data_IF_458033884478
#
_entry.id   IF_458033884478
#
_cell.length_a   1.000
_cell.length_b   1.000
_cell.length_c   1.000
_cell.angle_alpha   90.00
_cell.angle_beta   90.00
_cell.angle_gamma   90.00
#
_symmetry.space_group_name_H-M   'P 1'
#
loop_
_entity.id
_entity.type
_entity.pdbx_description
1 polymer ?
#
# COMPACT_ATOMS: atom_id res chain seq x y z
N UNK A 1 -46.49 -25.29 -52.59
CA UNK A 1 -46.86 -24.93 -51.34
C UNK A 1 -45.68 -24.62 -50.67
N UNK A 2 -45.54 -22.74 -50.24
CA UNK A 2 -44.53 -22.47 -49.98
C UNK A 2 -44.27 -22.83 -48.64
N UNK A 3 -43.65 -23.63 -48.04
CA UNK A 3 -42.80 -23.96 -46.84
C UNK A 3 -41.79 -22.64 -46.39
N UNK A 4 -42.39 -21.69 -45.91
CA UNK A 4 -41.54 -20.87 -44.70
C UNK A 4 -40.70 -21.77 -43.84
N UNK A 5 -39.63 -22.02 -44.19
CA UNK A 5 -38.99 -22.77 -42.87
C UNK A 5 -38.54 -22.10 -41.75
N UNK A 6 -37.97 -22.51 -40.51
CA UNK A 6 -37.43 -21.79 -39.09
C UNK A 6 -36.50 -21.09 -39.69
N UNK A 7 -36.34 -19.61 -39.23
CA UNK A 7 -35.62 -18.85 -39.22
C UNK A 7 -34.09 -19.00 -37.56
N UNK A 8 -33.78 -19.32 -38.22
CA UNK A 8 -32.17 -19.79 -37.30
C UNK A 8 -31.59 -18.98 -36.66
N UNK A 9 -31.41 -17.17 -37.78
CA UNK A 9 -31.05 -16.44 -36.84
C UNK A 9 -30.63 -16.02 -36.01
N UNK A 10 -31.61 -16.53 -35.01
CA UNK A 10 -31.67 -15.98 -33.70
C UNK A 10 -31.54 -16.97 -32.69
N UNK A 11 -31.13 -18.04 -33.05
CA UNK A 11 -30.98 -19.40 -32.06
C UNK A 11 -29.69 -19.24 -31.65
N UNK A 12 -29.97 -19.89 -30.40
CA UNK A 12 -28.12 -19.97 -29.40
C UNK A 12 -27.87 -21.52 -29.94
N UNK A 13 -26.40 -21.74 -29.75
CA UNK A 13 -25.72 -22.87 -30.45
C UNK A 13 -26.60 -24.08 -29.85
N UNK A 14 -26.96 -24.28 -28.60
CA UNK A 14 -27.45 -25.51 -27.82
C UNK A 14 -29.14 -25.21 -28.90
N UNK A 15 -29.67 -24.58 -29.34
CA UNK A 15 -31.08 -24.86 -29.89
C UNK A 15 -31.11 -25.35 -31.48
N UNK A 16 -29.46 -24.74 -31.92
CA UNK A 16 -29.40 -24.88 -33.38
C UNK A 16 -28.48 -26.98 -33.17
N UNK A 17 -28.21 -27.03 -31.84
CA UNK A 17 -27.65 -28.34 -32.22
C UNK A 17 -28.90 -29.12 -31.77
N UNK A 18 -30.13 -28.80 -31.22
CA UNK A 18 -31.82 -29.65 -30.91
C UNK A 18 -32.00 -29.68 -32.53
N UNK A 19 -32.29 -28.59 -32.92
CA UNK A 19 -32.75 -28.79 -34.26
C UNK A 19 -32.46 -29.51 -34.84
N UNK A 20 -30.63 -29.97 -35.14
CA UNK A 20 -30.12 -30.71 -35.99
C UNK A 20 -30.68 -32.30 -35.72
N UNK A 21 -30.61 -32.25 -34.30
CA UNK A 21 -30.65 -33.85 -34.09
C UNK A 21 -32.40 -34.09 -34.16
N UNK A 22 -33.47 -33.13 -34.34
CA UNK A 22 -34.24 -33.34 -34.68
C UNK A 22 -34.70 -33.39 -36.18
N UNK A 23 -34.40 -33.09 -37.00
CA UNK A 23 -34.13 -32.67 -38.44
C UNK A 23 -34.18 -34.48 -38.89
N UNK A 24 -34.96 -34.61 -39.82
CA UNK A 24 -35.15 -35.82 -40.53
C UNK A 24 -34.08 -35.50 -41.83
N UNK A 25 -32.86 -36.24 -41.95
CA UNK A 25 -31.45 -36.10 -42.63
C UNK A 25 -31.80 -36.12 -44.59
N UNK A 26 -33.11 -37.25 -44.18
CA UNK A 26 -33.54 -37.66 -46.01
C UNK A 26 -34.22 -36.85 -46.37
N UNK A 27 -35.73 -36.17 -45.67
CA UNK A 27 -35.94 -35.54 -46.58
C UNK A 27 -35.99 -33.94 -46.54
N UNK A 28 -35.03 -33.53 -45.97
CA UNK A 28 -34.61 -31.75 -46.29
C UNK A 28 -32.93 -31.78 -45.81
N UNK A 29 -32.39 -32.25 -47.22
CA UNK A 29 -30.68 -32.09 -47.67
C UNK A 29 -30.32 -30.22 -47.42
N UNK A 30 -31.03 -29.67 -47.70
CA UNK A 30 -30.91 -27.79 -48.17
C UNK A 30 -31.30 -27.42 -46.40
N UNK A 31 -32.09 -27.71 -45.94
CA UNK A 31 -32.17 -27.53 -43.89
C UNK A 31 -31.12 -27.93 -43.32
N UNK A 32 -30.25 -29.02 -43.51
CA UNK A 32 -29.48 -29.90 -42.90
C UNK A 32 -28.13 -29.07 -42.88
N UNK A 33 -28.05 -28.32 -44.51
CA UNK A 33 -26.42 -27.71 -44.81
C UNK A 33 -26.51 -26.31 -44.29
N UNK A 34 -27.95 -25.65 -43.90
CA UNK A 34 -27.71 -24.25 -43.48
C UNK A 34 -27.66 -24.24 -41.87
N UNK A 35 -28.58 -25.69 -41.49
CA UNK A 35 -28.57 -25.77 -40.30
C UNK A 35 -26.85 -25.91 -39.18
N UNK A 36 -25.65 -26.73 -40.13
CA UNK A 36 -24.94 -26.48 -40.27
C UNK A 36 -23.44 -25.41 -40.22
N UNK A 37 -23.91 -24.71 -41.44
CA UNK A 37 -23.82 -23.58 -41.56
C UNK A 37 -23.55 -22.10 -40.59
N UNK A 38 -25.17 -22.38 -39.62
CA UNK A 38 -25.37 -21.31 -38.80
C UNK A 38 -24.66 -22.04 -37.58
N UNK A 39 -24.51 -23.38 -37.56
CA UNK A 39 -23.42 -23.89 -35.94
C UNK A 39 -22.29 -23.11 -36.40
N UNK A 40 -21.58 -23.56 -37.34
CA UNK A 40 -20.19 -23.40 -37.35
C UNK A 40 -19.92 -21.98 -37.21
N UNK A 41 -20.50 -20.93 -37.68
CA UNK A 41 -20.95 -19.42 -37.58
C UNK A 41 -20.68 -19.22 -36.26
N UNK A 42 -21.69 -19.48 -35.70
CA UNK A 42 -22.52 -19.66 -33.79
C UNK A 42 -21.12 -19.97 -32.81
N UNK A 43 -20.32 -20.91 -33.35
CA UNK A 43 -18.79 -21.51 -32.67
C UNK A 43 -18.14 -20.60 -33.02
N UNK A 44 -17.80 -20.38 -34.32
CA UNK A 44 -16.71 -18.87 -34.32
C UNK A 44 -17.18 -17.49 -33.75
N UNK A 45 -18.13 -17.16 -33.83
CA UNK A 45 -18.55 -16.03 -33.08
C UNK A 45 -18.35 -16.18 -30.90
N UNK A 46 -18.66 -17.41 -30.92
CA UNK A 46 -18.49 -17.37 -29.20
C UNK A 46 -17.16 -17.59 -29.51
N UNK A 47 -16.37 -18.36 -29.94
CA UNK A 47 -14.89 -18.60 -29.61
C UNK A 47 -13.73 -17.11 -30.15
N UNK A 48 -14.36 -16.75 -31.10
CA UNK A 48 -13.92 -14.90 -30.91
C UNK A 48 -14.25 -13.66 -29.86
N UNK A 49 -15.65 -14.20 -29.48
CA UNK A 49 -15.96 -13.52 -28.12
C UNK A 49 -14.64 -14.04 -27.02
N UNK A 50 -14.88 -15.18 -26.69
CA UNK A 50 -13.57 -15.74 -25.78
C UNK A 50 -12.47 -15.32 -26.03
N UNK A 51 -11.79 -15.13 -27.03
CA UNK A 51 -10.53 -15.02 -27.41
C UNK A 51 -10.84 -13.35 -27.01
N UNK A 52 -11.69 -12.93 -27.15
CA UNK A 52 -11.92 -11.17 -27.02
C UNK A 52 -11.52 -10.59 -25.58
N UNK A 53 -12.61 -11.58 -25.13
CA UNK A 53 -12.64 -11.28 -23.55
C UNK A 53 -11.41 -11.81 -22.59
N UNK A 54 -10.63 -12.99 -23.03
CA UNK A 54 -9.39 -13.56 -22.51
C UNK A 54 -8.32 -12.31 -22.86
N UNK A 55 -8.04 -11.86 -24.47
CA UNK A 55 -7.44 -10.64 -24.45
C UNK A 55 -7.78 -9.63 -23.95
N UNK A 56 -9.26 -9.11 -23.40
CA UNK A 56 -9.19 -8.11 -22.53
C UNK A 56 -8.90 -8.07 -21.03
N UNK A 57 -9.16 -9.25 -20.50
CA UNK A 57 -8.34 -9.70 -19.27
C UNK A 57 -7.19 -9.78 -18.66
N UNK A 58 -6.32 -10.61 -19.95
CA UNK A 58 -4.87 -10.80 -20.02
C UNK A 58 -3.94 -9.87 -20.73
N UNK A 59 -4.63 -9.42 -21.94
CA UNK A 59 -3.92 -8.76 -23.02
C UNK A 59 -3.49 -7.28 -22.82
N UNK A 60 -3.60 -6.28 -22.16
CA UNK A 60 -2.12 -5.77 -21.79
C UNK A 60 -1.38 -5.57 -21.07
N UNK A 61 -0.14 -6.94 -21.74
CA UNK A 61 0.74 -6.60 -20.82
C UNK A 61 1.41 -5.40 -21.08
N UNK A 62 2.02 -4.65 -19.53
CA UNK A 62 2.32 -3.80 -19.58
C UNK A 62 4.07 -3.05 -20.36
N UNK A 63 3.55 -2.35 -21.64
CA UNK A 63 4.66 -1.68 -21.97
C UNK A 63 6.08 -1.28 -21.71
N UNK A 64 6.89 -2.66 -21.62
CA UNK A 64 8.20 -2.68 -21.44
C UNK A 64 8.16 -0.58 -20.74
N UNK A 65 8.89 -0.48 -19.41
CA UNK A 65 9.73 0.72 -18.99
C UNK A 65 10.51 0.86 -20.27
N UNK A 66 10.90 2.03 -20.85
CA UNK A 66 11.48 2.41 -21.71
C UNK A 66 13.17 2.32 -21.10
N UNK A 67 14.43 1.62 -21.77
CA UNK A 67 15.61 1.60 -21.27
C UNK A 67 16.09 2.50 -20.82
N UNK A 68 15.90 4.13 -21.17
CA UNK A 68 16.67 5.09 -21.08
C UNK A 68 15.84 5.71 -18.84
N UNK A 69 14.63 5.50 -19.45
CA UNK A 69 13.89 5.43 -17.62
C UNK A 69 14.05 4.21 -16.88
N UNK A 70 14.91 3.42 -16.84
CA UNK A 70 14.34 2.10 -16.40
C UNK A 70 15.66 2.62 -15.06
N UNK A 71 16.88 2.92 -14.88
CA UNK A 71 17.08 3.70 -14.11
C UNK A 71 17.05 4.25 -13.22
N UNK A 72 16.11 5.73 -13.40
CA UNK A 72 15.80 6.14 -12.76
C UNK A 72 13.97 5.77 -12.02
N UNK A 73 13.30 4.92 -12.75
CA UNK A 73 12.28 3.99 -12.18
C UNK A 73 12.65 3.42 -11.10
N UNK A 74 13.91 2.76 -11.28
CA UNK A 74 14.38 2.31 -10.20
C UNK A 74 15.07 2.58 -8.99
N UNK A 75 15.36 3.43 -9.20
CA UNK A 75 16.05 4.43 -7.81
C UNK A 75 14.74 5.18 -7.22
N UNK A 76 13.86 5.18 -7.65
CA UNK A 76 12.45 5.81 -6.90
C UNK A 76 11.76 4.54 -6.24
N UNK A 77 11.81 3.42 -6.94
CA UNK A 77 11.30 2.13 -6.32
C UNK A 77 12.12 1.77 -5.06
N UNK A 78 13.26 1.88 -5.31
CA UNK A 78 14.40 1.64 -4.11
C UNK A 78 14.15 2.79 -3.12
N UNK A 79 13.76 3.65 -3.02
CA UNK A 79 13.92 5.01 -2.38
C UNK A 79 12.66 4.62 -1.20
N UNK A 80 11.57 4.53 -2.38
CA UNK A 80 10.56 4.09 -1.92
C UNK A 80 10.18 3.05 -1.25
N UNK A 81 10.73 1.69 -1.23
CA UNK A 81 10.89 0.35 -0.82
C UNK A 81 11.50 0.70 0.81
N UNK A 82 12.98 1.45 0.84
CA UNK A 82 13.36 1.58 1.63
C UNK A 82 13.02 2.37 2.76
N UNK A 83 12.33 3.29 2.74
CA UNK A 83 11.42 3.89 3.13
C UNK A 83 10.27 3.63 4.38
N UNK A 84 9.60 2.44 3.16
CA UNK A 84 8.96 1.70 3.64
C UNK A 84 9.47 0.68 4.44
N UNK A 85 10.39 0.29 4.41
CA UNK A 85 10.94 -1.19 5.08
C UNK A 85 11.71 -0.49 6.34
N UNK A 86 12.20 1.46 6.56
CA UNK A 86 12.68 1.95 7.51
C UNK A 86 11.41 1.81 8.59
N UNK A 87 10.54 2.46 8.04
CA UNK A 87 8.84 2.89 8.91
C UNK A 87 8.45 1.54 9.55
N UNK A 88 8.75 0.35 8.68
CA UNK A 88 8.12 -0.98 9.68
C UNK A 88 8.93 -1.21 10.49
N UNK A 89 10.08 -1.55 10.42
CA UNK A 89 11.34 -1.19 11.60
C UNK A 89 10.96 -0.60 13.00
N UNK A 90 11.04 0.48 12.39
CA UNK A 90 10.14 1.49 13.31
C UNK A 90 9.51 1.29 14.28
N UNK A 91 7.97 0.53 13.88
CA UNK A 91 7.06 0.00 14.22
C UNK A 91 7.64 -0.73 15.52
N UNK A 92 8.60 -1.85 15.65
CA UNK A 92 9.08 -2.62 16.46
C UNK A 92 10.20 -2.43 17.57
N UNK A 93 10.92 -0.60 17.19
CA UNK A 93 11.78 -0.12 17.70
C UNK A 93 11.28 1.13 18.59
N UNK A 94 10.12 0.44 19.53
CA UNK A 94 9.08 1.14 20.38
C UNK A 94 10.26 1.90 21.73
N UNK A 95 11.57 2.13 21.63
CA UNK A 95 12.30 1.97 23.04
C UNK A 95 13.28 3.51 22.92
N UNK A 96 12.35 4.17 21.60
CA UNK A 96 13.68 5.69 21.03
C UNK A 96 12.59 6.31 21.18
N UNK A 97 13.04 7.88 22.04
CA UNK A 97 12.40 9.06 22.29
C UNK A 97 12.88 10.46 21.67
N UNK A 98 12.38 10.72 20.42
CA UNK A 98 12.46 11.82 20.52
C UNK A 98 12.71 13.15 20.74
N UNK A 99 13.97 13.75 20.79
CA UNK A 99 14.39 14.90 21.59
C UNK A 99 13.08 15.66 21.02
N UNK A 100 12.44 16.87 22.04
CA UNK A 100 11.28 18.04 21.62
C UNK A 100 11.40 19.18 20.51
N UNK A 101 12.64 19.50 20.68
CA UNK A 101 13.06 20.33 19.22
C UNK A 101 12.80 19.57 17.89
N UNK A 102 12.50 18.44 18.14
CA UNK A 102 12.73 17.38 16.05
C UNK A 102 11.37 17.72 16.19
N UNK A 103 10.80 17.62 17.64
CA UNK A 103 9.06 17.17 16.94
C UNK A 103 8.60 18.36 16.87
N UNK A 104 8.90 19.44 17.71
CA UNK A 104 8.25 20.57 16.86
C UNK A 104 8.76 21.03 15.53
N UNK A 105 8.76 20.60 15.29
CA UNK A 105 9.29 20.56 13.32
C UNK A 105 9.36 19.78 12.41
N UNK A 106 8.70 18.78 13.25
CA UNK A 106 8.01 17.41 12.63
C UNK A 106 7.09 17.95 11.37
N UNK A 107 6.14 18.52 11.85
CA UNK A 107 5.21 18.84 10.91
C UNK A 107 5.02 19.98 9.92
N UNK A 108 6.78 20.97 10.10
CA UNK A 108 6.41 21.61 9.11
C UNK A 108 7.53 21.04 7.84
N UNK A 109 8.78 20.33 8.55
CA UNK A 109 9.38 19.26 7.61
C UNK A 109 8.70 18.53 6.86
N UNK A 110 7.80 17.65 7.44
CA UNK A 110 6.95 17.00 6.83
C UNK A 110 5.79 17.50 5.08
N UNK A 111 5.68 18.91 6.22
CA UNK A 111 4.50 19.44 4.74
C UNK A 111 5.38 20.11 3.58
N UNK A 112 6.84 20.17 3.59
CA UNK A 112 7.86 20.68 3.09
C UNK A 112 7.91 19.96 1.87
N UNK A 113 8.44 18.72 2.53
CA UNK A 113 8.74 17.63 1.98
C UNK A 113 8.09 16.94 0.86
N UNK A 114 6.40 16.99 1.62
CA UNK A 114 5.56 16.40 0.66
C UNK A 114 5.37 17.49 -0.08
N UNK A 115 5.20 18.57 -0.43
CA UNK A 115 5.00 19.77 -1.06
C UNK A 115 6.36 19.08 -2.53
N UNK A 116 7.31 19.40 -1.88
CA UNK A 116 8.71 18.61 -2.92
C UNK A 116 8.44 17.50 -3.68
N UNK A 117 8.23 16.77 -2.56
CA UNK A 117 7.61 15.29 -3.33
C UNK A 117 6.84 15.13 -4.40
N UNK A 118 5.73 15.26 -3.91
CA UNK A 118 4.45 15.60 -4.68
C UNK A 118 4.75 16.60 -6.07
N UNK A 119 5.28 17.44 -6.28
CA UNK A 119 5.96 18.52 -7.05
C UNK A 119 6.88 17.51 -8.44
N UNK A 120 8.04 17.10 -7.92
CA UNK A 120 8.69 15.95 -8.54
C UNK A 120 8.04 14.69 -9.15
N UNK A 121 7.31 14.16 -8.40
CA UNK A 121 5.97 13.04 -8.95
C UNK A 121 4.69 13.92 -10.33
N UNK A 122 4.21 14.77 -9.46
CA UNK A 122 3.37 15.52 -11.13
C UNK A 122 4.69 15.69 -12.04
N UNK A 123 5.66 16.21 -11.63
CA UNK A 123 6.44 16.75 -13.10
C UNK A 123 6.67 15.06 -13.49
N UNK A 124 7.36 14.58 -12.98
CA UNK A 124 7.15 12.82 -13.49
C UNK A 124 6.73 12.25 -14.53
N UNK A 125 4.95 12.30 -13.68
CA UNK A 125 3.85 12.16 -14.18
C UNK A 125 3.81 12.68 -15.71
N UNK A 126 4.14 14.14 -15.45
CA UNK A 126 3.69 14.65 -16.73
C UNK A 126 4.72 14.89 -17.81
N UNK A 127 5.87 14.49 -17.74
CA UNK A 127 6.71 14.29 -18.53
C UNK A 127 7.04 12.91 -19.13
N UNK A 128 6.52 12.11 -18.34
CA UNK A 128 6.94 10.72 -18.83
C UNK A 128 5.55 10.21 -19.32
N UNK A 129 5.42 10.31 -20.72
CA UNK A 129 4.02 9.78 -21.41
C UNK A 129 3.63 8.19 -21.60
N UNK A 130 4.74 7.42 -20.80
CA UNK A 130 4.51 6.13 -21.25
C UNK A 130 3.71 5.86 -19.77
N UNK A 131 4.19 6.40 -18.40
CA UNK A 131 3.63 6.46 -17.14
C UNK A 131 2.30 6.96 -16.92
N UNK A 132 2.50 7.98 -17.67
CA UNK A 132 0.62 8.58 -17.70
C UNK A 132 -0.41 8.10 -18.31
N UNK A 133 0.41 7.41 -19.44
CA UNK A 133 -0.52 6.79 -20.65
C UNK A 133 -1.20 5.40 -19.48
N UNK A 134 -0.62 4.59 -18.90
CA UNK A 134 -0.28 3.40 -18.02
C UNK A 134 -1.30 3.99 -16.94
N UNK A 135 -0.99 5.04 -16.25
CA UNK A 135 -1.89 5.20 -14.98
C UNK A 135 -3.52 5.83 -15.53
N UNK A 136 -3.17 6.15 -16.21
CA UNK A 136 -5.03 6.98 -16.85
C UNK A 136 -5.69 5.91 -17.79
N UNK A 137 -4.91 5.10 -18.54
CA UNK A 137 -5.91 3.84 -19.69
C UNK A 137 -6.45 2.93 -18.39
N UNK A 138 -5.67 2.38 -17.65
CA UNK A 138 -6.05 1.04 -16.80
C UNK A 138 -7.15 1.06 -16.01
N UNK A 139 -7.17 1.92 -15.03
CA UNK A 139 -8.15 1.63 -14.18
C UNK A 139 -8.54 2.89 -13.63
N UNK A 140 -9.82 2.80 -12.64
CA UNK A 140 -10.43 4.16 -11.51
C UNK A 140 -9.14 3.66 -10.55
N UNK A 141 -8.70 2.93 -10.23
CA UNK A 141 -7.58 2.84 -9.14
C UNK A 141 -6.35 3.88 -9.58
N UNK A 142 -5.95 3.86 -10.92
CA UNK A 142 -4.90 4.82 -11.26
C UNK A 142 -5.28 6.22 -11.08
N UNK A 143 -6.43 6.53 -11.44
CA UNK A 143 -6.89 7.82 -11.24
C UNK A 143 -6.81 8.23 -9.65
N UNK A 144 -7.60 7.52 -8.96
CA UNK A 144 -7.29 7.92 -7.20
C UNK A 144 -5.90 7.80 -6.93
N UNK A 145 -4.95 6.70 -7.46
CA UNK A 145 -3.38 6.80 -7.00
C UNK A 145 -2.73 8.48 -6.91
N UNK A 146 -3.32 9.12 -8.69
CA UNK A 146 -2.91 10.53 -8.95
C UNK A 146 -3.03 11.46 -7.68
N UNK A 147 -4.68 11.48 -7.74
CA UNK A 147 -5.00 12.11 -6.07
C UNK A 147 -4.51 12.07 -4.94
N UNK A 148 -4.22 11.05 -4.59
CA UNK A 148 -4.22 10.28 -3.17
C UNK A 148 -2.39 10.52 -2.87
N UNK A 149 -1.68 10.59 -4.32
CA UNK A 149 -0.37 10.57 -4.10
C UNK A 149 0.10 11.38 -2.66
N UNK A 150 -0.53 13.12 -2.79
CA UNK A 150 0.26 13.69 -1.70
C UNK A 150 -0.21 12.80 -0.38
N UNK A 151 -0.90 12.34 0.00
CA UNK A 151 -1.38 12.00 1.21
C UNK A 151 -0.98 10.75 1.50
N UNK A 152 -0.86 10.14 1.05
CA UNK A 152 0.09 8.77 0.95
C UNK A 152 1.75 9.09 1.10
N UNK A 153 2.65 10.19 0.40
CA UNK A 153 3.77 10.35 0.53
C UNK A 153 3.96 11.11 2.25
N UNK A 154 2.65 11.81 2.57
CA UNK A 154 2.85 12.37 3.65
C UNK A 154 2.41 11.63 5.08
N UNK A 155 1.78 10.70 4.71
CA UNK A 155 2.12 9.62 5.28
C UNK A 155 2.89 8.22 6.15
N UNK A 156 3.47 8.38 5.16
CA UNK A 156 4.92 7.93 5.40
C UNK A 156 6.21 8.57 5.41
N UNK A 157 6.16 9.79 5.07
CA UNK A 157 7.14 10.73 5.69
C UNK A 157 7.02 10.98 7.14
N UNK A 158 5.94 10.83 7.41
CA UNK A 158 5.62 11.78 8.91
C UNK A 158 6.33 10.52 10.08
N UNK A 159 6.35 9.23 9.98
CA UNK A 159 6.99 8.06 10.74
C UNK A 159 8.19 7.87 10.49
N UNK A 160 8.80 8.10 9.20
CA UNK A 160 9.88 8.52 8.68
C UNK A 160 10.82 9.57 9.63
N UNK A 161 10.27 10.71 9.12
CA UNK A 161 10.58 12.13 9.93
C UNK A 161 10.61 11.86 11.50
N UNK A 162 9.61 11.40 12.12
CA UNK A 162 9.53 11.64 13.31
C UNK A 162 10.60 10.67 14.21
N UNK A 163 10.82 9.47 13.37
CA UNK A 163 11.20 8.27 14.19
C UNK A 163 12.77 7.70 13.78
N UNK A 164 12.35 7.82 12.01
CA UNK A 164 13.80 7.29 11.37
C UNK A 164 15.16 7.66 11.51
N UNK A 165 14.90 9.21 11.05
CA UNK A 165 15.59 10.27 10.94
C UNK A 165 16.57 10.52 12.31
N UNK A 166 15.50 10.65 13.39
CA UNK A 166 16.45 10.77 14.85
C UNK A 166 17.03 9.55 15.21
N UNK A 167 16.53 8.28 15.11
CA UNK A 167 16.87 7.38 15.71
C UNK A 167 18.01 7.23 14.77
N UNK A 168 18.26 6.93 13.60
CA UNK A 168 19.73 7.29 12.89
C UNK A 168 20.20 7.80 13.46
N UNK A 169 20.42 9.93 13.34
CA UNK A 169 20.63 10.28 14.02
C UNK A 169 21.43 10.25 15.61
N UNK A 170 20.32 9.29 16.47
CA UNK A 170 21.35 8.98 17.96
C UNK A 170 22.17 8.07 17.40
N UNK A 171 22.23 6.77 16.65
CA UNK A 171 23.29 6.08 16.39
C UNK A 171 24.59 6.53 16.06
N UNK A 172 24.36 7.73 15.42
CA UNK A 172 26.00 8.80 14.48
C UNK A 172 26.28 9.19 16.14
N UNK A 173 25.55 10.05 16.79
CA UNK A 173 25.69 10.88 17.61
C UNK A 173 27.08 10.33 18.96
N UNK A 174 27.20 11.34 19.86
CA UNK A 174 27.71 10.95 21.01
C UNK A 174 26.82 11.16 21.90
N UNK A 175 26.78 10.00 22.87
CA UNK A 175 25.88 9.50 23.40
C UNK A 175 26.02 9.59 25.03
N UNK A 176 25.35 10.04 25.64
CA UNK A 176 25.66 10.15 27.03
C UNK A 176 24.72 9.29 28.15
N UNK A 177 25.02 8.96 29.30
CA UNK A 177 23.99 7.88 29.93
C UNK A 177 23.31 8.88 30.87
N UNK A 178 22.30 8.88 30.51
CA UNK A 178 21.05 9.82 30.97
C UNK A 178 19.92 9.01 32.11
N UNK A 179 19.45 9.42 33.08
CA UNK A 179 18.56 9.24 34.14
C UNK A 179 17.67 9.97 34.49
N UNK A 180 16.59 10.03 34.12
CA UNK A 180 15.55 10.97 34.89
C UNK A 180 14.07 10.13 35.15
N UNK A 181 13.27 10.74 36.59
CA UNK A 181 12.26 10.46 36.54
C UNK A 181 11.06 11.34 35.91
N UNK A 182 10.09 10.62 35.33
CA UNK A 182 9.05 11.25 34.79
C UNK A 182 7.71 10.82 35.21
N UNK A 183 6.30 11.63 35.06
CA UNK A 183 5.05 10.93 35.21
C UNK A 183 4.30 9.97 34.11
N UNK A 184 4.30 8.65 34.66
CA UNK A 184 3.62 8.08 33.41
C UNK A 184 2.37 7.76 33.46
N UNK A 185 1.31 7.37 33.21
CA UNK A 185 0.14 6.93 32.30
C UNK A 185 -0.38 5.34 31.73
N UNK A 186 -0.47 4.23 32.09
CA UNK A 186 -0.77 2.94 32.10
C UNK A 186 -1.64 3.19 30.80
N UNK A 187 -1.48 2.62 29.58
CA UNK A 187 -2.46 2.69 28.45
C UNK A 187 -2.75 1.33 27.93
N UNK A 188 -3.84 0.89 27.76
CA UNK A 188 -4.10 -0.53 27.07
C UNK A 188 -3.85 -0.60 25.67
N UNK A 189 -3.09 -1.59 24.99
CA UNK A 189 -3.33 -2.02 23.40
C UNK A 189 -3.26 -1.13 22.44
N UNK A 190 -1.80 -1.04 21.68
CA UNK A 190 -1.70 -1.14 20.29
C UNK A 190 -1.14 -2.07 19.67
N UNK A 191 -1.43 -2.23 18.34
CA UNK A 191 -0.68 -2.87 17.41
C UNK A 191 1.23 -2.79 17.48
N UNK A 192 1.99 -3.92 17.99
CA UNK A 192 3.14 -4.06 18.25
C UNK A 192 3.86 -3.88 20.08
N UNK A 193 2.57 -3.43 20.82
CA UNK A 193 3.38 -3.30 21.97
C UNK A 193 1.67 -3.37 23.24
N UNK A 194 1.42 -4.30 23.56
CA UNK A 194 0.34 -4.74 24.14
C UNK A 194 0.44 -3.88 25.55
N UNK A 195 1.52 -3.85 26.26
CA UNK A 195 1.45 -3.07 27.63
C UNK A 195 2.16 -2.10 27.61
N UNK A 196 1.83 -0.92 27.69
CA UNK A 196 2.47 0.59 27.68
C UNK A 196 2.07 1.55 28.81
N UNK A 197 3.12 2.28 28.72
CA UNK A 197 3.28 3.25 29.84
C UNK A 197 3.33 4.52 28.88
N UNK A 198 2.49 5.39 28.66
CA UNK A 198 2.68 6.94 28.11
C UNK A 198 3.37 7.73 29.43
N UNK A 199 4.24 7.97 29.05
CA UNK A 199 5.22 9.41 29.38
C UNK A 199 5.35 10.68 29.11
N UNK A 200 5.06 11.56 30.15
CA UNK A 200 5.08 12.59 29.79
C UNK A 200 6.57 13.31 29.44
N UNK A 201 6.58 14.18 28.61
CA UNK A 201 7.31 15.28 28.21
C UNK A 201 8.73 15.47 29.49
N UNK A 202 9.50 15.26 29.60
CA UNK A 202 10.78 15.44 30.18
C UNK A 202 11.58 15.94 29.41
N UNK A 203 12.59 17.32 30.43
CA UNK A 203 13.39 18.37 29.96
C UNK A 203 13.90 17.92 28.72
N UNK A 204 13.21 18.28 27.46
CA UNK A 204 13.67 18.34 26.11
C UNK A 204 13.80 17.12 25.42
N UNK A 205 12.64 16.27 26.15
CA UNK A 205 12.12 15.54 24.95
C UNK A 205 10.41 15.05 24.91
N UNK A 206 10.30 14.61 23.75
CA UNK A 206 8.98 14.36 23.54
C UNK A 206 8.29 13.97 24.81
N UNK A 207 7.09 13.85 24.37
CA UNK A 207 5.89 12.63 25.73
C UNK A 207 6.25 11.07 24.00
N UNK A 208 6.23 10.36 24.78
CA UNK A 208 6.34 9.03 24.30
C UNK A 208 5.59 7.90 25.15
N UNK A 209 5.49 6.71 24.23
CA UNK A 209 4.94 5.29 24.83
C UNK A 209 6.39 4.81 24.90
N UNK A 210 6.44 4.53 26.14
CA UNK A 210 7.87 2.65 26.17
C UNK A 210 6.66 1.52 26.49
N UNK A 211 7.17 0.30 25.89
CA UNK A 211 6.68 -0.89 26.33
C UNK A 211 7.34 -1.51 27.40
N UNK A 212 6.25 -1.94 28.10
CA UNK A 212 6.71 -2.36 29.18
C UNK A 212 5.83 -4.25 29.43
N UNK A 213 6.44 -4.87 30.63
CA UNK A 213 6.48 -6.48 30.41
C UNK A 213 4.70 -6.30 30.76
N UNK A 214 4.17 -7.43 31.20
CA UNK A 214 3.11 -7.73 31.32
C UNK A 214 3.17 -8.13 33.01
N UNK A 215 4.02 -8.14 32.99
CA UNK A 215 4.66 -8.60 34.91
C UNK A 215 4.38 -7.34 35.32
N UNK A 216 5.12 -6.40 34.86
CA UNK A 216 5.32 -4.69 35.14
C UNK A 216 3.62 -4.32 34.94
N UNK A 217 3.38 -4.21 34.26
CA UNK A 217 1.75 -3.69 33.85
C UNK A 217 0.36 -4.28 35.11
N UNK A 218 1.30 -5.53 35.37
CA UNK A 218 0.29 -6.24 36.24
C UNK A 218 0.80 -5.47 37.91
N UNK A 219 2.05 -5.24 37.80
CA UNK A 219 1.89 -4.96 39.41
C UNK A 219 2.10 -3.23 39.74
N UNK A 220 2.51 -2.69 38.46
CA UNK A 220 2.33 -0.75 38.19
C UNK A 220 0.74 -0.35 38.56
N UNK A 221 0.95 0.84 39.72
CA UNK A 221 0.03 1.46 39.60
C UNK A 221 -0.87 2.30 38.30
N UNK A 222 -2.44 2.63 38.34
CA UNK A 222 -2.62 3.14 36.81
C UNK A 222 -1.68 4.43 36.41
N UNK A 223 -0.94 5.50 37.48
CA UNK A 223 0.04 6.35 37.19
C UNK A 223 1.03 6.83 38.35
N UNK A 224 1.68 6.89 37.90
CA UNK A 224 2.83 7.23 39.12
C UNK A 224 3.82 7.85 38.15
N UNK A 225 5.04 8.02 39.51
CA UNK A 225 6.44 8.06 38.70
C UNK A 225 7.44 6.85 38.12
N UNK A 226 7.90 7.04 36.91
CA UNK A 226 8.83 5.77 36.35
C UNK A 226 10.35 6.57 36.73
N UNK A 227 11.37 5.79 36.77
CA UNK A 227 12.86 5.98 36.16
C UNK A 227 13.15 5.72 35.25
N UNK A 228 13.68 6.32 34.37
CA UNK A 228 14.10 6.24 33.20
C UNK A 228 15.48 6.05 32.72
N UNK A 229 16.32 5.05 32.44
CA UNK A 229 17.48 4.88 32.16
C UNK A 229 17.98 4.72 30.92
N UNK A 230 18.92 5.29 29.83
CA UNK A 230 19.16 5.07 28.70
C UNK A 230 20.24 6.13 28.27
N UNK A 231 20.60 5.86 26.60
CA UNK A 231 21.47 6.83 26.30
C UNK A 231 20.79 7.96 25.63
N UNK A 232 21.06 9.13 25.88
CA UNK A 232 20.97 10.75 25.54
C UNK A 232 21.68 10.82 24.52
N UNK A 233 21.46 11.80 23.00
CA UNK A 233 22.12 12.58 22.63
C UNK A 233 21.08 13.79 21.88
N UNK A 234 21.56 14.70 21.46
CA UNK A 234 21.07 15.78 20.69
C UNK A 234 19.61 15.35 20.16
N UNK A 235 19.74 14.20 19.59
CA UNK A 235 18.06 13.48 18.61
C UNK A 235 16.97 12.62 19.62
N UNK A 236 17.38 12.45 20.59
CA UNK A 236 16.54 11.72 22.05
C UNK A 236 17.46 11.04 22.69
N UNK A 237 16.74 9.95 23.47
CA UNK A 237 16.60 8.77 24.15
C UNK A 237 16.38 7.97 23.90
N UNK A 238 17.75 6.62 23.85
CA UNK A 238 17.28 5.21 23.58
C UNK A 238 17.02 4.77 24.91
N UNK A 239 15.79 4.23 25.55
CA UNK A 239 15.58 3.49 26.75
C UNK A 239 15.90 2.34 26.80
N UNK A 240 17.26 1.89 27.86
CA UNK A 240 17.14 0.92 27.90
C UNK A 240 17.08 0.19 29.17
N UNK A 241 16.24 1.02 30.33
CA UNK A 241 15.81 0.21 31.25
C UNK A 241 14.93 1.37 32.37
N UNK A 242 13.59 0.26 33.02
CA UNK A 242 12.98 1.52 33.27
C UNK A 242 12.73 0.59 34.98
N UNK A 243 12.22 1.70 35.84
CA UNK A 243 11.99 1.15 37.21
C UNK A 243 10.56 1.83 37.57
N UNK A 244 9.51 1.83 38.36
CA UNK A 244 8.85 1.99 39.35
C UNK A 244 9.03 2.85 40.45
N UNK A 245 9.27 4.10 40.22
CA UNK A 245 9.24 4.33 41.82
C UNK A 245 7.74 4.89 42.81
N UNK A 246 8.07 3.71 44.24
CA UNK A 246 6.93 4.04 45.04
C UNK A 246 6.54 4.83 45.86
#
# INVERSE_FOLDING_TARGET
MNQQGPDYQHYSLSELEDALSQLDRERFPDRLQSLQEWIEKRREEQSAEQLTEEEAYYGEALEPVPAENKLWVWFWQGVFSCVLILDFLVMFRQSFVPAAWWEEWVFVQVLIYTIVLSCAFYFFVSKDNYFSRNLKRRSRSGKFTIVFAPFLIAMFLYPFIMYVVPSAGHELSVNNRYEYTTHYQLKTRTKGCHFRALINAAEGLASSTLCISQQDYNSMPPSGNIEISGTRSMWGLTVIAYRSTR
#
